data_IF_576147227351
#
_entry.id   IF_576147227351
#
_cell.length_a   1.000
_cell.length_b   1.000
_cell.length_c   1.000
_cell.angle_alpha   90.00
_cell.angle_beta   90.00
_cell.angle_gamma   90.00
#
_symmetry.space_group_name_H-M   'P 1'
#
loop_
_entity.id
_entity.type
_entity.pdbx_description
1 polymer ?
#
# COMPACT_ATOMS: atom_id res chain seq x y z
N UNK A 1 -12.98 37.55 22.70
CA UNK A 1 -12.02 36.94 21.77
C UNK A 1 -12.55 35.44 21.82
N UNK A 2 -12.14 34.94 20.76
CA UNK A 2 -12.87 33.66 19.85
C UNK A 2 -12.84 32.13 21.31
N UNK A 3 -14.19 31.79 20.57
CA UNK A 3 -14.45 30.52 20.86
C UNK A 3 -14.20 29.10 19.83
N UNK A 4 -13.02 29.88 19.24
CA UNK A 4 -13.30 28.57 17.77
C UNK A 4 -12.11 28.47 17.25
N UNK A 5 -11.07 28.00 18.54
CA UNK A 5 -9.54 27.97 18.13
C UNK A 5 -9.45 26.58 19.20
N UNK A 6 -10.08 25.42 19.27
CA UNK A 6 -9.71 24.13 19.21
C UNK A 6 -10.32 22.91 18.40
N UNK A 7 -10.17 23.39 17.41
CA UNK A 7 -10.47 23.03 16.01
C UNK A 7 -9.58 22.34 14.92
N UNK A 8 -8.16 22.79 15.48
CA UNK A 8 -6.89 22.55 14.43
C UNK A 8 -5.97 21.54 15.09
N UNK A 9 -6.28 20.32 16.05
CA UNK A 9 -5.48 19.74 16.07
C UNK A 9 -5.56 18.26 16.11
N UNK A 10 -7.30 18.17 15.03
CA UNK A 10 -7.36 16.38 15.15
C UNK A 10 -5.97 16.38 13.93
N UNK A 11 -5.02 16.06 14.08
CA UNK A 11 -3.99 14.58 13.46
C UNK A 11 -4.94 13.69 12.71
N UNK A 12 -4.86 14.31 11.65
CA UNK A 12 -5.70 13.24 10.56
C UNK A 12 -5.11 12.27 10.43
N UNK A 13 -5.70 10.94 11.43
CA UNK A 13 -4.94 9.53 11.52
C UNK A 13 -4.96 9.11 10.24
N UNK A 14 -3.87 9.14 9.38
CA UNK A 14 -4.00 8.50 7.45
C UNK A 14 -3.73 6.95 7.88
N UNK A 15 -4.70 5.97 7.29
CA UNK A 15 -4.35 5.10 7.59
C UNK A 15 -2.81 4.48 6.75
N UNK A 16 -2.00 4.00 6.78
CA UNK A 16 -0.68 4.07 6.29
C UNK A 16 -1.01 2.66 5.20
N UNK A 17 -1.96 2.10 4.97
CA UNK A 17 -2.70 0.81 4.50
C UNK A 17 -3.38 1.32 3.34
N UNK A 18 -4.11 2.64 3.38
CA UNK A 18 -4.84 3.24 2.44
C UNK A 18 -4.11 3.18 0.81
N UNK A 19 -4.32 3.04 0.10
CA UNK A 19 -3.98 2.75 -1.71
C UNK A 19 -3.17 3.82 -2.11
N UNK A 20 -3.68 5.40 -1.77
CA UNK A 20 -3.01 6.35 -1.83
C UNK A 20 -1.56 6.31 -1.16
N UNK A 21 -1.60 5.95 0.09
CA UNK A 21 -0.73 6.37 0.94
C UNK A 21 0.67 5.05 0.90
N UNK A 22 -0.26 3.83 0.28
CA UNK A 22 0.69 2.81 -0.07
C UNK A 22 1.34 3.18 -1.13
N UNK A 23 0.80 3.10 -2.49
CA UNK A 23 1.25 3.96 -3.56
C UNK A 23 2.07 5.02 -3.97
N UNK A 24 2.60 5.77 -2.76
CA UNK A 24 3.14 7.12 -2.89
C UNK A 24 4.06 6.59 -1.76
N UNK A 25 4.10 5.52 -1.07
CA UNK A 25 5.34 4.64 -0.21
C UNK A 25 6.32 4.18 -0.52
N UNK A 26 5.28 3.26 -1.76
CA UNK A 26 6.06 2.35 -2.86
C UNK A 26 6.95 3.25 -3.82
N UNK A 27 6.73 4.43 -4.27
CA UNK A 27 7.41 5.43 -4.96
C UNK A 27 8.71 5.90 -3.84
N UNK A 28 8.36 6.17 -2.82
CA UNK A 28 9.75 6.77 -1.82
C UNK A 28 10.23 5.41 -1.76
N UNK A 29 10.08 3.93 -1.42
CA UNK A 29 10.56 3.13 -1.18
C UNK A 29 11.47 2.90 -2.56
N UNK A 30 11.36 3.77 -3.85
CA UNK A 30 11.91 3.63 -5.36
C UNK A 30 11.21 2.03 -5.75
N UNK A 31 10.35 1.69 -5.41
CA UNK A 31 9.56 0.69 -6.37
C UNK A 31 9.90 -0.64 -6.08
N UNK A 32 10.54 -0.59 -5.02
CA UNK A 32 11.13 -2.24 -4.07
C UNK A 32 9.99 -2.62 -3.48
N UNK A 33 9.63 -3.31 -3.42
CA UNK A 33 8.51 -4.15 -2.33
C UNK A 33 9.51 -4.39 -1.19
N UNK A 34 10.86 -5.41 -1.10
CA UNK A 34 11.23 -5.54 -0.07
C UNK A 34 12.07 -4.71 0.64
N UNK A 35 11.76 -3.39 0.59
CA UNK A 35 12.57 -2.04 1.77
C UNK A 35 11.31 -1.78 1.65
N UNK A 36 9.82 -1.30 0.92
CA UNK A 36 8.79 -0.95 1.63
C UNK A 36 8.16 -2.03 2.90
N UNK A 37 8.15 -3.45 2.44
CA UNK A 37 7.77 -4.75 4.04
C UNK A 37 8.53 -4.34 4.92
N UNK A 38 10.34 -3.95 4.93
CA UNK A 38 10.60 -3.14 6.05
C UNK A 38 10.42 -2.27 6.66
N UNK A 39 9.34 -1.78 6.06
CA UNK A 39 9.38 -0.03 6.59
C UNK A 39 7.67 -0.11 7.16
N UNK A 40 7.22 -1.08 6.67
CA UNK A 40 6.03 -1.28 7.26
C UNK A 40 5.76 -2.75 8.09
N UNK A 41 6.96 -3.22 8.75
CA UNK A 41 7.41 -4.57 9.96
C UNK A 41 6.42 -6.07 9.04
N UNK A 42 6.40 -5.72 7.77
CA UNK A 42 5.42 -7.02 7.52
C UNK A 42 6.85 -7.98 6.39
N UNK A 43 5.99 -8.96 6.08
CA UNK A 43 6.59 -9.63 4.90
C UNK A 43 6.58 -9.59 4.06
N UNK A 44 7.38 -9.78 2.80
CA UNK A 44 7.33 -9.45 1.16
C UNK A 44 6.04 -9.60 0.68
N UNK A 45 5.89 -10.91 1.24
CA UNK A 45 4.25 -11.43 0.18
C UNK A 45 2.76 -10.35 1.04
N UNK A 46 3.04 -10.27 2.41
CA UNK A 46 1.64 -9.26 2.71
C UNK A 46 1.65 -8.02 1.99
N UNK A 47 3.01 -7.59 1.64
CA UNK A 47 3.24 -6.00 0.90
C UNK A 47 2.93 -6.34 -0.62
N UNK A 48 2.82 -7.44 -0.68
CA UNK A 48 2.49 -8.27 -2.02
C UNK A 48 0.82 -7.89 -2.36
N UNK A 49 0.33 -8.45 -1.40
CA UNK A 49 -1.31 -8.68 -1.61
C UNK A 49 -1.89 -7.44 -1.21
N UNK A 50 -1.53 -6.63 -0.05
CA UNK A 50 -1.82 -5.13 0.15
C UNK A 50 -1.66 -4.31 -1.32
N UNK A 51 -0.45 -4.29 -1.88
CA UNK A 51 -0.24 -3.73 -3.39
C UNK A 51 -1.40 -4.19 -4.27
N UNK A 52 -2.02 -5.35 -4.10
CA UNK A 52 -3.01 -6.39 -5.20
C UNK A 52 -4.51 -6.27 -5.00
N UNK A 53 -4.36 -5.77 -3.56
CA UNK A 53 -5.78 -5.18 -3.16
C UNK A 53 -6.05 -3.90 -3.16
N UNK A 54 -5.44 -3.44 -3.16
CA UNK A 54 -5.62 -1.55 -4.12
C UNK A 54 -5.02 -1.37 -5.67
N UNK A 55 -4.78 -2.58 -6.15
CA UNK A 55 -4.45 -2.35 -7.95
C UNK A 55 -3.42 -1.74 -8.02
N UNK A 56 -2.39 -1.47 -6.88
CA UNK A 56 -1.10 -0.56 -7.50
C UNK A 56 -0.03 -1.53 -8.36
N UNK A 57 0.33 -0.65 -9.47
CA UNK A 57 1.20 -1.17 -10.39
C UNK A 57 2.45 -1.95 -10.06
N UNK A 58 3.20 -3.01 -10.06
CA UNK A 58 4.27 -3.55 -9.71
C UNK A 58 5.11 -2.74 -10.69
N UNK A 59 6.50 -2.32 -10.18
CA UNK A 59 7.51 -2.10 -10.83
C UNK A 59 8.08 -3.30 -11.76
N UNK A 60 8.94 -3.34 -13.18
CA UNK A 60 9.14 -4.23 -13.88
C UNK A 60 10.30 -5.01 -13.19
N UNK A 61 10.69 -4.38 -11.92
CA UNK A 61 11.76 -5.61 -11.42
C UNK A 61 11.16 -6.54 -10.11
N UNK A 62 9.82 -5.95 -9.86
CA UNK A 62 9.23 -6.62 -8.72
C UNK A 62 7.93 -7.24 -9.58
N UNK A 63 7.46 -7.36 -10.82
CA UNK A 63 6.76 -7.68 -11.48
C UNK A 63 8.06 -9.36 -11.99
N UNK A 64 8.98 -9.15 -12.60
CA UNK A 64 9.88 -10.17 -12.64
C UNK A 64 10.19 -10.98 -11.55
N UNK A 65 10.29 -10.48 -10.36
CA UNK A 65 10.24 -11.60 -9.29
C UNK A 65 9.01 -12.22 -8.68
N UNK A 66 8.01 -11.17 -8.80
CA UNK A 66 6.60 -11.56 -8.19
C UNK A 66 5.19 -11.28 -8.91
N UNK A 67 5.52 -11.22 -9.68
CA UNK A 67 4.32 -10.85 -10.85
C UNK A 67 3.68 -12.36 -10.67
N UNK A 68 4.10 -13.60 -10.63
CA UNK A 68 2.77 -14.83 -10.87
C UNK A 68 2.10 -14.89 -9.67
N UNK A 69 2.77 -14.05 -8.70
CA UNK A 69 2.14 -14.71 -7.24
C UNK A 69 0.93 -13.09 -7.21
N UNK A 70 1.66 -11.87 -7.41
CA UNK A 70 0.50 -10.81 -7.62
C UNK A 70 -0.48 -11.20 -8.25
N UNK A 71 -0.51 -11.53 -9.37
CA UNK A 71 -1.83 -11.55 -10.52
C UNK A 71 -2.43 -12.62 -9.67
N UNK A 72 -2.02 -13.51 -9.27
CA UNK A 72 -3.02 -14.52 -8.53
C UNK A 72 -3.96 -14.25 -7.44
N UNK A 73 -3.37 -13.30 -6.63
CA UNK A 73 -3.91 -12.37 -5.60
C UNK A 73 -5.07 -11.53 -6.14
N UNK A 74 -4.31 -10.45 -6.97
CA UNK A 74 -5.11 -9.59 -7.53
C UNK A 74 -6.65 -10.31 -8.52
N UNK A 75 -6.35 -11.49 -9.01
CA UNK A 75 -7.67 -12.52 -9.23
C UNK A 75 -8.63 -12.56 -8.46
N UNK A 76 -7.65 -13.23 -6.98
CA UNK A 76 -8.83 -13.49 -6.13
C UNK A 76 -9.78 -12.67 -5.45
N UNK A 77 -8.89 -11.29 -5.29
CA UNK A 77 -9.95 -9.99 -4.80
C UNK A 77 -10.72 -9.44 -5.74
N UNK A 78 -10.44 -9.68 -6.96
CA UNK A 78 -11.35 -9.58 -8.04
C UNK A 78 -12.67 -10.42 -8.13
N UNK A 79 -12.13 -11.24 -7.40
CA UNK A 79 -13.65 -13.18 -7.66
C UNK A 79 -14.35 -12.75 -6.57
N UNK A 80 -13.48 -12.86 -5.15
CA UNK A 80 -14.19 -12.55 -4.37
C UNK A 80 -14.77 -11.02 -3.76
N UNK A 81 -14.44 -9.85 -4.11
CA UNK A 81 -15.30 -8.98 -3.59
C UNK A 81 -16.50 -8.67 -4.50
N UNK A 82 -16.84 -9.52 -5.41
CA UNK A 82 -18.24 -9.68 -5.40
C UNK A 82 -19.55 -10.38 -4.82
#
# INVERSE_FOLDING_TARGET
MSRHEHERDRESVVDPTEGRVLERNYDYAQKNVRLLSMWYECEPRRMLELLAEHDIELSRNDERQFGAYYQTVQRHVTTYGK
#
